data_IF_977386397490
#
_entry.id   IF_977386397490
#
_cell.length_a   1.000
_cell.length_b   1.000
_cell.length_c   1.000
_cell.angle_alpha   90.00
_cell.angle_beta   90.00
_cell.angle_gamma   90.00
#
_symmetry.space_group_name_H-M   'P 1'
#
loop_
_entity.id
_entity.type
_entity.pdbx_description
1 polymer ?
#
# COMPACT_ATOMS: atom_id res chain seq x y z
N UNK A 1 53.67 17.39 73.89
CA UNK A 1 52.77 16.31 72.50
C UNK A 1 53.00 17.55 71.38
N UNK A 2 52.53 17.07 70.60
CA UNK A 2 53.22 17.25 69.09
C UNK A 2 53.66 16.41 68.28
N UNK A 3 53.67 15.13 67.40
CA UNK A 3 53.99 14.17 66.65
C UNK A 3 54.12 14.55 65.41
N UNK A 4 55.12 14.70 64.40
CA UNK A 4 55.27 14.57 63.51
C UNK A 4 54.49 13.35 62.34
N UNK A 5 53.61 14.07 61.19
CA UNK A 5 53.20 13.02 60.41
C UNK A 5 52.89 13.11 58.76
N UNK A 6 54.36 13.17 58.55
CA UNK A 6 54.68 13.58 57.26
C UNK A 6 54.33 11.91 56.02
N UNK A 7 53.22 12.32 55.65
CA UNK A 7 52.84 11.32 54.34
C UNK A 7 51.08 10.39 54.16
N UNK A 8 50.64 11.22 53.29
CA UNK A 8 50.11 10.68 52.14
C UNK A 8 49.57 11.86 51.05
N UNK A 9 50.03 12.40 50.09
CA UNK A 9 49.28 13.18 48.61
C UNK A 9 48.33 12.08 48.20
N UNK A 10 47.00 12.57 48.61
CA UNK A 10 45.97 12.18 48.35
C UNK A 10 45.92 12.85 46.54
N UNK A 11 46.77 12.23 45.63
CA UNK A 11 46.35 11.97 44.24
C UNK A 11 45.22 11.68 44.21
N UNK A 12 43.69 12.07 44.11
CA UNK A 12 42.96 11.95 43.51
C UNK A 12 42.96 12.35 41.72
N UNK A 13 43.47 11.37 41.31
CA UNK A 13 43.80 11.67 39.75
C UNK A 13 42.31 11.21 39.04
N UNK A 14 42.08 11.31 37.99
CA UNK A 14 40.90 10.99 37.32
C UNK A 14 39.69 11.50 37.58
N UNK A 15 39.17 12.89 36.75
CA UNK A 15 38.25 13.07 36.27
C UNK A 15 37.65 11.75 35.69
N UNK A 16 36.90 11.22 36.07
CA UNK A 16 35.95 9.86 35.18
C UNK A 16 34.49 10.64 34.90
N UNK A 17 35.00 11.11 33.52
CA UNK A 17 33.63 10.89 32.95
C UNK A 17 33.46 9.78 33.16
N UNK A 18 32.38 9.50 33.24
CA UNK A 18 31.38 8.72 33.44
C UNK A 18 30.69 8.10 32.62
N UNK A 19 31.68 8.00 31.03
CA UNK A 19 30.52 7.71 30.20
C UNK A 19 28.90 7.28 30.61
N UNK A 20 28.37 8.05 30.20
CA UNK A 20 26.63 8.09 30.67
C UNK A 20 26.71 7.29 28.64
N UNK A 21 26.79 5.85 29.09
CA UNK A 21 26.06 5.24 28.24
C UNK A 21 24.52 5.82 27.68
N UNK A 22 24.53 6.47 26.58
CA UNK A 22 23.04 6.31 25.49
C UNK A 22 22.58 4.93 25.55
N UNK A 23 22.20 4.15 26.89
CA UNK A 23 21.76 3.11 26.52
C UNK A 23 20.18 3.38 26.74
N UNK A 24 20.00 3.48 24.61
CA UNK A 24 18.42 3.53 24.41
C UNK A 24 17.81 2.43 25.69
N UNK A 25 16.53 2.58 26.17
CA UNK A 25 15.97 2.34 27.16
C UNK A 25 15.74 0.35 26.47
N UNK A 26 16.57 -0.49 26.55
CA UNK A 26 16.44 -1.82 26.24
C UNK A 26 14.31 -1.69 27.38
N UNK A 27 13.54 -2.00 26.06
CA UNK A 27 12.39 -2.71 26.35
C UNK A 27 11.31 -1.78 26.72
N UNK A 28 10.95 -0.36 25.92
CA UNK A 28 9.69 0.23 25.34
C UNK A 28 9.24 -0.46 23.99
N UNK A 29 8.36 -1.60 24.50
CA UNK A 29 7.55 -2.52 23.35
C UNK A 29 6.57 -1.40 22.63
N UNK A 30 6.93 -1.02 21.53
CA UNK A 30 6.61 0.15 20.94
C UNK A 30 4.79 -0.30 20.71
N UNK A 31 3.91 0.21 21.26
CA UNK A 31 2.30 0.29 20.83
C UNK A 31 2.27 -0.16 19.41
N UNK A 32 1.05 -0.87 18.68
CA UNK A 32 1.02 -1.07 17.29
C UNK A 32 0.76 0.32 16.96
N UNK A 33 -0.06 1.32 17.35
CA UNK A 33 -0.23 2.24 16.63
C UNK A 33 1.28 3.85 16.63
N UNK A 34 2.46 3.45 17.26
CA UNK A 34 3.60 3.38 16.88
C UNK A 34 4.04 3.01 15.84
N UNK A 35 4.17 1.57 15.45
CA UNK A 35 5.16 1.32 14.57
C UNK A 35 4.15 1.48 13.38
N UNK A 36 2.99 1.48 13.30
CA UNK A 36 1.72 1.54 12.33
C UNK A 36 2.79 2.89 10.58
N UNK A 37 3.57 3.28 11.22
CA UNK A 37 4.24 4.00 9.89
C UNK A 37 5.53 3.90 10.38
N UNK A 38 6.73 2.95 9.41
CA UNK A 38 7.94 2.56 9.92
C UNK A 38 8.60 2.59 7.92
N UNK A 39 9.24 3.42 7.71
CA UNK A 39 9.81 4.10 6.36
C UNK A 39 10.49 2.53 5.30
N UNK A 40 10.79 1.96 6.38
CA UNK A 40 11.15 0.08 6.15
C UNK A 40 10.06 -0.57 5.59
N UNK A 41 9.30 -0.26 6.05
CA UNK A 41 7.59 -0.80 5.32
C UNK A 41 6.78 -0.13 4.38
N UNK A 42 7.47 0.64 3.73
CA UNK A 42 7.50 0.90 2.72
C UNK A 42 7.00 0.40 1.00
N UNK A 43 7.75 -0.56 1.02
CA UNK A 43 7.82 -1.35 0.11
C UNK A 43 6.95 -2.29 -0.01
N UNK A 44 6.70 -3.00 1.04
CA UNK A 44 6.06 -3.82 0.89
C UNK A 44 4.47 -3.66 0.85
N UNK A 45 4.13 -2.44 1.83
CA UNK A 45 2.64 -1.38 1.47
C UNK A 45 2.78 -1.47 -0.21
N UNK A 46 3.62 -1.15 -1.19
CA UNK A 46 4.07 -1.08 -2.46
C UNK A 46 2.99 -2.28 -2.93
N UNK A 47 4.15 -3.46 -2.41
CA UNK A 47 3.68 -4.64 -3.87
C UNK A 47 2.00 -5.00 -3.63
N UNK A 48 2.14 -5.01 -2.10
CA UNK A 48 0.58 -5.72 -1.62
C UNK A 48 -0.43 -4.64 -2.28
N UNK A 49 -0.69 -3.31 -2.19
CA UNK A 49 -1.82 -2.20 -3.29
C UNK A 49 -1.55 -2.80 -4.32
N UNK A 50 -0.21 -2.91 -4.89
CA UNK A 50 -0.48 -3.26 -6.53
C UNK A 50 -0.86 -4.01 -6.38
N UNK A 51 -0.66 -5.52 -6.15
CA UNK A 51 -1.68 -6.89 -5.62
C UNK A 51 -2.96 -6.71 -5.99
N UNK A 52 -3.49 -5.66 -5.18
CA UNK A 52 -4.68 -6.26 -4.48
C UNK A 52 -5.16 -4.83 -5.64
N UNK A 53 -5.08 -3.74 -5.97
CA UNK A 53 -5.10 -2.71 -6.94
C UNK A 53 -5.75 -3.87 -8.23
N UNK A 54 -4.60 -4.45 -8.49
CA UNK A 54 -4.44 -5.12 -9.56
C UNK A 54 -5.06 -6.47 -9.77
N UNK A 55 -5.48 -7.15 -8.85
CA UNK A 55 -6.92 -7.95 -8.05
C UNK A 55 -8.16 -7.16 -8.99
N UNK A 56 -8.07 -6.24 -7.96
CA UNK A 56 -9.61 -5.40 -8.47
C UNK A 56 -9.94 -4.89 -9.68
N UNK A 57 -8.72 -4.28 -10.36
CA UNK A 57 -9.07 -4.09 -11.51
C UNK A 57 -9.08 -5.00 -12.94
N UNK A 58 -8.61 -6.35 -12.45
CA UNK A 58 -8.75 -7.67 -13.40
C UNK A 58 -10.44 -8.09 -13.14
N UNK A 59 -11.11 -7.97 -12.05
CA UNK A 59 -12.29 -8.55 -11.61
C UNK A 59 -13.38 -7.50 -12.68
N UNK A 60 -12.94 -6.40 -11.89
CA UNK A 60 -13.75 -4.98 -12.87
C UNK A 60 -13.71 -5.10 -14.65
N UNK A 61 -12.25 -5.75 -15.00
CA UNK A 61 -12.14 -5.65 -16.57
C UNK A 61 -13.40 -6.93 -16.78
N UNK A 62 -13.30 -8.21 -16.45
CA UNK A 62 -13.81 -9.50 -16.29
C UNK A 62 -15.23 -9.59 -16.24
N UNK A 63 -15.83 -8.80 -15.19
CA UNK A 63 -17.00 -8.45 -14.70
C UNK A 63 -17.70 -7.38 -16.21
N UNK A 64 -17.13 -7.07 -17.19
CA UNK A 64 -17.51 -6.05 -18.04
C UNK A 64 -17.62 -6.57 -19.49
N UNK A 65 -17.14 -8.36 -19.35
CA UNK A 65 -17.17 -9.08 -20.73
C UNK A 65 -18.67 -8.97 -21.26
N UNK A 66 -18.59 -9.53 -22.67
CA UNK A 66 -19.66 -9.35 -23.05
C UNK A 66 -20.74 -10.35 -23.08
N UNK A 67 -20.37 -11.24 -22.09
CA UNK A 67 -21.16 -12.19 -21.50
C UNK A 67 -21.76 -12.10 -20.60
N UNK A 68 -21.71 -11.28 -19.23
CA UNK A 68 -21.74 -10.30 -18.30
C UNK A 68 -22.94 -9.42 -18.66
N UNK A 69 -23.87 -9.26 -17.89
CA UNK A 69 -24.94 -8.48 -17.95
C UNK A 69 -25.29 -8.06 -16.45
N UNK A 70 -25.39 -6.81 -15.84
CA UNK A 70 -25.21 -6.53 -14.94
C UNK A 70 -27.07 -5.85 -14.14
N UNK A 71 -27.66 -5.27 -15.69
CA UNK A 71 -29.02 -5.13 -15.50
C UNK A 71 -30.27 -6.09 -15.74
N UNK A 72 -30.83 -6.16 -14.55
CA UNK A 72 -32.12 -7.61 -14.18
C UNK A 72 -33.06 -6.99 -14.02
N UNK A 73 -33.63 -5.74 -14.20
CA UNK A 73 -35.18 -5.63 -14.41
C UNK A 73 -35.20 -4.35 -15.47
N UNK A 74 -34.40 -3.40 -16.50
CA UNK A 74 -34.81 -3.07 -17.48
C UNK A 74 -34.15 -3.63 -19.10
N UNK A 75 -33.27 -4.42 -18.95
CA UNK A 75 -33.39 -5.23 -20.18
C UNK A 75 -32.47 -6.59 -19.82
N UNK A 76 -32.93 -7.19 -19.38
CA UNK A 76 -32.42 -9.16 -19.40
C UNK A 76 -31.73 -9.66 -20.43
N UNK A 77 -31.94 -8.98 -21.51
CA UNK A 77 -31.99 -9.73 -22.85
C UNK A 77 -30.85 -8.28 -23.96
N UNK A 78 -29.71 -8.17 -23.81
CA UNK A 78 -28.86 -7.37 -24.46
C UNK A 78 -29.10 -7.31 -26.15
N UNK A 79 -29.55 -8.60 -26.72
CA UNK A 79 -29.76 -8.52 -28.22
C UNK A 79 -31.17 -7.55 -28.83
N UNK A 80 -32.16 -7.27 -28.22
CA UNK A 80 -32.59 -6.49 -28.28
C UNK A 80 -33.08 -4.99 -28.60
N UNK A 81 -31.72 -4.65 -27.83
CA UNK A 81 -31.08 -2.92 -27.92
C UNK A 81 -30.00 -2.78 -29.30
N UNK A 82 -29.48 -4.26 -29.68
CA UNK A 82 -28.23 -3.92 -30.71
C UNK A 82 -28.44 -3.89 -31.78
N UNK A 83 -28.44 -2.82 -32.99
CA UNK A 83 -29.15 -2.73 -34.66
C UNK A 83 -28.27 -3.09 -34.68
N UNK A 84 -28.56 -3.93 -36.55
CA UNK A 84 -27.64 -4.32 -37.21
C UNK A 84 -25.97 -3.35 -37.80
N UNK A 85 -24.76 -3.83 -38.24
CA UNK A 85 -23.74 -2.79 -38.10
C UNK A 85 -23.77 -1.91 -36.87
N UNK A 86 -23.93 -2.65 -35.70
CA UNK A 86 -23.64 -1.90 -34.50
C UNK A 86 -22.01 -2.75 -33.77
N UNK A 87 -20.75 -2.06 -33.67
CA UNK A 87 -19.75 -2.86 -32.76
C UNK A 87 -20.12 -3.16 -31.79
N UNK A 88 -20.08 -4.71 -31.29
CA UNK A 88 -20.23 -5.15 -30.10
C UNK A 88 -18.88 -5.16 -29.42
N UNK A 89 -18.03 -5.11 -29.80
CA UNK A 89 -16.65 -5.53 -29.45
C UNK A 89 -16.17 -4.24 -28.87
N UNK A 90 -14.53 -4.96 -28.06
CA UNK A 90 -14.13 -3.31 -27.29
C UNK A 90 -13.18 -2.89 -28.53
N UNK A 91 -12.90 -3.98 -29.18
CA UNK A 91 -11.72 -3.71 -30.39
C UNK A 91 -12.25 -4.18 -31.55
N UNK A 92 -11.82 -3.42 -32.81
CA UNK A 92 -11.95 -4.19 -34.07
C UNK A 92 -10.93 -3.59 -35.24
N UNK A 93 -10.56 -4.65 -36.13
CA UNK A 93 -9.05 -3.70 -36.92
C UNK A 93 -9.76 -3.28 -37.87
N UNK A 94 -11.70 -3.10 -38.12
CA UNK A 94 -12.14 -3.06 -39.44
C UNK A 94 -13.02 -2.35 -39.04
N UNK A 95 -13.03 -0.48 -38.96
CA UNK A 95 -13.82 0.55 -38.24
C UNK A 95 -14.75 0.53 -38.99
N UNK A 96 -14.76 0.73 -40.69
CA UNK A 96 -15.42 1.08 -41.47
C UNK A 96 -16.60 -0.17 -41.80
N UNK A 97 -17.05 -0.97 -41.21
CA UNK A 97 -17.99 -2.03 -41.18
C UNK A 97 -19.18 -1.76 -40.18
N UNK A 98 -18.67 -0.67 -39.88
CA UNK A 98 -19.36 -0.32 -38.38
C UNK A 98 -20.48 0.88 -38.15
N UNK A 99 -21.51 1.16 -38.22
CA UNK A 99 -22.12 2.59 -37.96
C UNK A 99 -22.20 3.54 -36.73
N UNK A 100 -21.83 2.71 -35.74
CA UNK A 100 -22.55 3.19 -34.30
C UNK A 100 -21.34 1.66 -33.61
N UNK A 101 -20.84 2.21 -32.12
CA UNK A 101 -20.35 1.71 -31.27
C UNK A 101 -21.45 1.23 -30.01
N UNK A 102 -21.48 0.11 -29.51
CA UNK A 102 -22.77 -0.16 -28.89
C UNK A 102 -22.08 0.11 -27.22
N UNK A 103 -22.15 0.87 -26.19
CA UNK A 103 -22.16 1.77 -25.23
C UNK A 103 -23.07 0.72 -24.40
N UNK A 104 -22.37 -0.25 -23.31
CA UNK A 104 -23.05 -0.93 -22.39
C UNK A 104 -22.81 0.51 -20.56
N UNK A 105 -24.20 0.59 -20.30
CA UNK A 105 -23.92 1.86 -19.59
C UNK A 105 -22.81 1.34 -18.65
N UNK A 106 -22.41 2.87 -18.24
CA UNK A 106 -21.20 1.96 -16.97
C UNK A 106 -22.18 2.07 -15.62
N UNK A 107 -21.62 1.22 -14.92
CA UNK A 107 -22.75 1.11 -13.25
C UNK A 107 -22.45 2.38 -12.80
#
# INVERSE_FOLDING_TARGET
MIGARVGLRSAQVAAGRRFASTASPAGVKKTLWQTWYEPAAIPIWVVVGTACFGAGWYLTRLARHADVTWDRHGNPEPWNKIQPGTLTKMYTNQPEKFTSTYSRGAL
#
